data_IF_698142646821
#
_entry.id   IF_698142646821
#
_cell.length_a   1.000
_cell.length_b   1.000
_cell.length_c   1.000
_cell.angle_alpha   90.00
_cell.angle_beta   90.00
_cell.angle_gamma   90.00
#
_symmetry.space_group_name_H-M   'P 1'
#
loop_
_entity.id
_entity.type
_entity.pdbx_description
1 polymer ?
#
# COMPACT_ATOMS: atom_id res chain seq x y z
N UNK A 1 34.42 -9.85 9.80
CA UNK A 1 33.52 -9.44 10.76
C UNK A 1 32.47 -8.19 9.97
N UNK A 2 31.28 -9.02 9.16
CA UNK A 2 30.21 -8.58 8.50
C UNK A 2 29.40 -7.99 9.68
N UNK A 3 29.02 -6.78 9.47
CA UNK A 3 27.71 -5.98 10.88
C UNK A 3 26.27 -6.84 10.44
N UNK A 4 25.48 -7.03 11.37
CA UNK A 4 24.62 -7.74 10.86
C UNK A 4 23.82 -6.28 10.66
N UNK A 5 22.77 -6.93 9.25
CA UNK A 5 22.36 -5.39 8.94
C UNK A 5 21.31 -5.25 9.90
N UNK A 6 21.25 -3.89 10.35
CA UNK A 6 19.93 -3.23 11.11
C UNK A 6 18.58 -4.17 11.09
N UNK A 7 18.30 -4.23 12.29
CA UNK A 7 16.52 -4.33 11.77
C UNK A 7 15.61 -3.28 11.94
N UNK A 8 15.86 -2.59 10.29
CA UNK A 8 14.56 -1.51 9.87
C UNK A 8 13.58 -1.65 10.38
N UNK A 9 12.74 -1.49 11.49
CA UNK A 9 11.94 -1.33 11.67
C UNK A 9 10.56 -0.76 10.90
N UNK A 10 10.30 -1.15 10.14
CA UNK A 10 9.44 -0.31 9.08
C UNK A 10 8.92 0.51 9.41
N UNK A 11 9.23 1.86 8.85
CA UNK A 11 8.53 3.12 9.80
C UNK A 11 7.25 3.21 9.16
N UNK A 12 6.28 3.23 10.25
CA UNK A 12 4.48 2.85 9.47
C UNK A 12 4.51 4.24 9.04
N UNK A 13 3.32 3.55 8.01
CA UNK A 13 3.11 4.80 6.86
C UNK A 13 1.80 5.35 7.53
N UNK A 14 2.02 6.93 7.49
CA UNK A 14 1.50 7.79 8.65
C UNK A 14 1.72 8.01 10.12
N UNK A 15 0.71 9.15 10.42
CA UNK A 15 1.51 9.65 11.84
C UNK A 15 -0.24 9.44 12.40
N UNK A 16 0.10 9.07 13.70
CA UNK A 16 -1.04 9.33 15.04
C UNK A 16 -0.62 10.18 15.58
N UNK A 17 -1.04 11.42 16.43
CA UNK A 17 -0.76 12.49 17.13
C UNK A 17 -1.82 12.18 18.19
N UNK A 18 -1.50 12.44 19.68
CA UNK A 18 -2.00 12.31 20.58
C UNK A 18 -2.72 13.85 20.80
N UNK A 19 -4.24 14.10 20.97
CA UNK A 19 -4.73 15.86 21.00
C UNK A 19 -4.13 15.90 22.61
N UNK A 20 -4.92 16.85 23.06
CA UNK A 20 -5.25 17.68 24.50
C UNK A 20 -6.28 16.80 24.90
N UNK A 21 -7.34 16.75 24.05
CA UNK A 21 -8.51 15.90 24.97
C UNK A 21 -8.37 14.71 24.91
N UNK A 22 -7.32 13.99 25.04
CA UNK A 22 -7.04 12.48 25.03
C UNK A 22 -7.13 11.62 23.82
N UNK A 23 -8.00 12.77 22.76
CA UNK A 23 -8.42 11.47 21.57
C UNK A 23 -7.12 11.56 20.64
N UNK A 24 -7.04 10.52 19.80
CA UNK A 24 -5.96 10.37 18.43
C UNK A 24 -6.42 10.52 17.50
N UNK A 25 -5.13 11.26 16.52
CA UNK A 25 -5.69 11.83 14.69
C UNK A 25 -4.62 10.94 14.55
N UNK A 26 -5.45 10.55 13.88
CA UNK A 26 -5.08 9.83 12.74
C UNK A 26 -4.68 10.48 11.29
N UNK A 27 -3.50 10.46 10.92
CA UNK A 27 -3.16 11.18 9.57
C UNK A 27 -2.61 10.23 8.49
N UNK A 28 -2.81 10.03 7.40
CA UNK A 28 -2.17 9.25 6.41
C UNK A 28 -2.12 9.91 4.78
N UNK A 29 -0.87 10.63 4.48
CA UNK A 29 -0.98 11.14 2.98
C UNK A 29 -1.14 10.39 2.14
N UNK A 30 -2.68 10.76 1.47
CA UNK A 30 -3.25 10.79 0.25
C UNK A 30 -3.07 10.72 -1.14
N UNK A 31 -1.44 11.46 -1.27
CA UNK A 31 -0.89 12.33 -2.68
C UNK A 31 -1.75 13.52 -2.96
N UNK A 32 -1.58 14.32 -3.74
CA UNK A 32 -1.76 15.87 -4.02
C UNK A 32 -3.32 15.73 -4.92
N UNK A 33 -4.27 16.44 -4.78
CA UNK A 33 -5.51 16.64 -5.13
C UNK A 33 -4.98 17.14 -6.81
N UNK A 34 -5.43 16.78 -7.72
CA UNK A 34 -5.38 17.34 -9.67
C UNK A 34 -5.77 18.36 -9.25
N UNK A 35 -7.29 19.20 -9.20
CA UNK A 35 -7.78 20.42 -9.09
C UNK A 35 -6.67 21.35 -7.81
N UNK A 36 -7.13 21.12 -7.06
CA UNK A 36 -6.42 21.58 -5.92
C UNK A 36 -5.09 22.12 -6.12
N UNK A 37 -4.19 21.40 -6.54
CA UNK A 37 -3.15 21.47 -6.29
C UNK A 37 -2.26 20.73 -4.74
N UNK A 38 -3.56 20.45 -3.76
CA UNK A 38 -2.90 20.83 -2.20
C UNK A 38 -2.65 19.42 -1.84
N UNK A 39 -1.67 19.07 -0.57
CA UNK A 39 -2.23 18.10 -0.16
C UNK A 39 -3.29 17.58 0.64
N UNK A 40 -3.40 15.93 -0.64
CA UNK A 40 -4.46 14.94 0.27
C UNK A 40 -4.75 14.06 1.16
N UNK A 41 -4.97 14.78 2.93
CA UNK A 41 -4.60 13.73 3.71
C UNK A 41 -5.81 12.82 4.07
N UNK A 42 -6.11 11.64 4.45
CA UNK A 42 -7.00 11.20 5.33
C UNK A 42 -6.93 11.44 6.80
N UNK A 43 -7.75 12.09 7.19
CA UNK A 43 -7.67 12.51 8.55
C UNK A 43 -8.58 12.05 9.20
N UNK A 44 -8.60 11.16 10.75
CA UNK A 44 -9.67 10.85 11.41
C UNK A 44 -9.42 10.98 12.84
N UNK A 45 -10.23 11.93 13.80
CA UNK A 45 -10.09 11.73 15.25
C UNK A 45 -10.87 10.76 15.86
N UNK A 46 -10.40 9.84 16.76
CA UNK A 46 -10.78 8.54 17.46
C UNK A 46 -11.04 9.18 19.02
N UNK A 47 -12.44 9.07 19.09
CA UNK A 47 -12.86 9.64 20.02
C UNK A 47 -11.94 8.83 21.83
N UNK A 48 -11.65 9.85 22.65
CA UNK A 48 -11.01 9.18 24.19
C UNK A 48 -11.82 7.74 24.35
N UNK A 49 -11.11 7.06 24.73
CA UNK A 49 -11.76 5.80 25.00
C UNK A 49 -10.47 4.68 25.66
N UNK A 50 -10.91 3.23 26.09
CA UNK A 50 -9.84 2.48 26.86
C UNK A 50 -9.19 1.86 25.58
N UNK A 51 -9.89 1.76 24.67
CA UNK A 51 -9.34 0.89 23.46
C UNK A 51 -9.05 2.09 22.18
N UNK A 52 -8.74 3.23 22.47
CA UNK A 52 -8.73 4.45 21.71
C UNK A 52 -7.41 3.85 20.78
N UNK A 53 -6.19 3.72 21.40
CA UNK A 53 -4.80 2.83 20.77
C UNK A 53 -4.69 2.11 19.57
N UNK A 54 -5.73 0.86 19.88
CA UNK A 54 -6.33 -0.14 19.22
C UNK A 54 -7.12 0.69 17.83
N UNK A 55 -7.59 1.18 18.41
CA UNK A 55 -9.11 1.95 17.33
C UNK A 55 -8.24 2.71 16.16
N UNK A 56 -7.06 3.39 16.83
CA UNK A 56 -6.56 4.55 15.53
C UNK A 56 -5.64 3.56 15.09
N UNK A 57 -4.69 2.60 15.21
CA UNK A 57 -3.87 1.99 14.58
C UNK A 57 -5.11 1.21 13.51
N UNK A 58 -6.39 0.99 13.71
CA UNK A 58 -6.90 0.19 12.52
C UNK A 58 -7.42 0.90 11.65
N UNK A 59 -8.05 2.20 12.06
CA UNK A 59 -8.11 3.64 11.19
C UNK A 59 -6.87 3.57 10.46
N UNK A 60 -5.47 3.91 11.04
CA UNK A 60 -4.25 3.98 10.07
C UNK A 60 -4.32 3.11 9.17
N UNK A 61 -4.09 1.60 9.28
CA UNK A 61 -4.73 0.26 9.07
C UNK A 61 -5.06 0.60 7.51
N UNK A 62 -7.00 1.06 8.02
CA UNK A 62 -7.81 1.24 7.21
C UNK A 62 -7.34 2.12 5.59
N UNK A 63 -6.94 3.35 6.09
CA UNK A 63 -6.37 4.27 5.31
C UNK A 63 -5.07 3.69 4.48
N UNK A 64 -4.09 3.08 5.52
CA UNK A 64 -3.38 2.58 4.29
C UNK A 64 -4.08 1.39 3.41
N UNK A 65 -4.90 1.00 3.66
CA UNK A 65 -5.63 -0.24 2.23
C UNK A 65 -6.02 0.68 1.33
N UNK A 66 -7.16 1.88 1.65
CA UNK A 66 -7.69 2.69 1.09
C UNK A 66 -6.80 2.96 0.17
N UNK A 67 -5.70 3.55 0.03
CA UNK A 67 -4.94 4.52 -0.42
C UNK A 67 -4.05 3.27 -1.45
N UNK A 68 -4.05 2.04 -1.26
CA UNK A 68 -3.56 1.10 -1.42
C UNK A 68 -4.40 0.88 -3.10
N UNK A 69 -5.67 0.26 -2.99
CA UNK A 69 -6.51 -0.09 -3.76
C UNK A 69 -6.59 1.13 -4.35
N UNK A 70 -6.52 2.52 -4.50
CA UNK A 70 -6.73 3.52 -5.24
C UNK A 70 -4.92 3.60 -6.26
N UNK A 71 -4.22 3.24 -5.93
CA UNK A 71 -2.83 3.30 -6.39
C UNK A 71 -3.49 2.20 -7.83
N UNK A 72 -2.88 3.25 -9.25
CA UNK A 72 -2.47 2.04 -9.89
C UNK A 72 -1.83 1.17 -10.20
N UNK A 73 -2.20 -0.32 -10.52
CA UNK A 73 -1.06 -1.00 -10.47
C UNK A 73 0.41 -1.13 -11.12
N UNK A 74 1.45 -0.88 -10.13
CA UNK A 74 2.52 -0.93 -11.61
C UNK A 74 2.57 -2.48 -12.37
N UNK A 75 2.17 -2.40 -13.61
CA UNK A 75 2.68 -3.47 -14.44
C UNK A 75 3.89 -3.59 -14.70
N UNK A 76 4.49 -5.17 -13.31
CA UNK A 76 5.89 -5.74 -14.16
C UNK A 76 5.71 -6.87 -15.02
N UNK A 77 6.62 -7.25 -15.86
CA UNK A 77 6.84 -7.96 -16.09
C UNK A 77 6.84 -9.71 -16.18
N UNK A 78 5.97 -10.28 -16.96
CA UNK A 78 6.34 -11.84 -16.20
C UNK A 78 7.66 -12.08 -16.30
N UNK A 79 8.04 -12.95 -15.79
CA UNK A 79 9.32 -13.50 -15.50
C UNK A 79 9.50 -14.34 -16.96
N UNK A 80 10.93 -14.14 -17.31
CA UNK A 80 11.35 -14.72 -18.79
C UNK A 80 10.99 -16.09 -19.09
N UNK A 81 11.01 -16.88 -17.70
CA UNK A 81 11.30 -18.35 -17.64
C UNK A 81 9.17 -18.42 -17.94
N UNK A 82 8.35 -17.46 -17.59
CA UNK A 82 7.17 -18.19 -17.86
C UNK A 82 7.04 -17.50 -19.45
N UNK A 83 7.45 -16.76 -19.63
CA UNK A 83 7.44 -16.25 -21.28
C UNK A 83 7.53 -17.14 -22.01
N UNK A 84 8.60 -18.13 -22.13
CA UNK A 84 9.33 -19.13 -22.83
C UNK A 84 8.03 -20.02 -22.84
N UNK A 85 7.78 -20.98 -21.59
CA UNK A 85 6.71 -21.42 -21.49
C UNK A 85 5.30 -21.29 -21.87
N UNK A 86 4.55 -19.74 -22.02
CA UNK A 86 3.48 -19.68 -23.13
C UNK A 86 4.06 -19.92 -24.34
N UNK A 87 5.42 -19.22 -24.67
CA UNK A 87 5.83 -19.57 -26.04
C UNK A 87 5.62 -21.05 -26.75
N UNK A 88 6.19 -21.52 -25.78
CA UNK A 88 6.30 -22.92 -26.26
C UNK A 88 5.10 -23.76 -26.60
N UNK A 89 4.15 -23.37 -25.65
CA UNK A 89 2.38 -23.87 -25.80
C UNK A 89 1.92 -23.35 -26.92
N UNK A 90 2.01 -22.32 -27.15
CA UNK A 90 1.70 -21.33 -28.36
C UNK A 90 1.76 -21.11 -29.57
N UNK A 91 3.25 -22.19 -29.95
CA UNK A 91 4.12 -22.30 -31.16
C UNK A 91 3.60 -24.03 -31.69
N UNK A 92 3.33 -24.37 -31.10
CA UNK A 92 3.10 -25.87 -30.80
C UNK A 92 1.74 -26.15 -31.22
N UNK A 93 0.80 -25.28 -30.83
CA UNK A 93 -0.29 -25.54 -31.23
C UNK A 93 -1.02 -24.63 -32.50
N UNK A 94 0.16 -23.67 -32.87
CA UNK A 94 -0.58 -22.51 -34.30
C UNK A 94 0.30 -23.55 -35.55
N UNK A 95 1.58 -24.16 -35.28
CA UNK A 95 2.29 -25.12 -36.24
C UNK A 95 1.13 -26.08 -36.47
N UNK A 96 0.00 -26.73 -35.66
CA UNK A 96 -0.66 -27.80 -35.69
C UNK A 96 -1.81 -27.40 -36.65
N UNK A 97 -2.26 -25.82 -36.38
CA UNK A 97 -3.58 -25.44 -37.08
C UNK A 97 -3.08 -24.78 -38.15
N UNK A 98 -2.23 -24.92 -38.86
CA UNK A 98 -1.89 -24.13 -40.57
C UNK A 98 -1.88 -25.54 -41.04
N UNK A 99 -2.08 -25.66 -41.76
CA UNK A 99 -2.48 -26.69 -42.76
C UNK A 99 -2.72 -26.01 -44.16
#
# INVERSE_FOLDING_TARGET
MAGKPGTHSKRATGSIEKLPSGALRVRVYAGVDPLSKRCHELIEIDRPGPQVEKEAEAVRVRFVHQINERRPHRCKPLAATTIRHIHFILSGAFKKAIR
#
